data_IF_105602251678
#
_entry.id   IF_105602251678
#
_cell.length_a   1.000
_cell.length_b   1.000
_cell.length_c   1.000
_cell.angle_alpha   90.00
_cell.angle_beta   90.00
_cell.angle_gamma   90.00
#
_symmetry.space_group_name_H-M   'P 1'
#
loop_
_entity.id
_entity.type
_entity.pdbx_description
1 polymer ?
#
# COMPACT_ATOMS: atom_id res chain seq x y z
N UNK A 1 -14.32 -2.54 -20.45
CA UNK A 1 -13.14 -3.29 -19.24
C UNK A 1 -13.97 -4.08 -18.44
N UNK A 2 -13.80 -4.86 -17.61
CA UNK A 2 -14.47 -5.45 -16.11
C UNK A 2 -13.19 -5.92 -15.53
N UNK A 3 -13.59 -6.15 -14.03
CA UNK A 3 -13.66 -6.72 -13.10
C UNK A 3 -13.04 -7.86 -12.79
N UNK A 4 -11.80 -8.17 -13.10
CA UNK A 4 -10.85 -9.64 -12.81
C UNK A 4 -11.55 -10.72 -11.56
N UNK A 5 -11.81 -11.80 -11.80
CA UNK A 5 -12.73 -12.17 -10.64
C UNK A 5 -11.47 -12.34 -9.50
N UNK A 6 -11.19 -12.84 -8.05
CA UNK A 6 -10.45 -12.29 -7.61
C UNK A 6 -9.20 -14.13 -7.44
N UNK A 7 -10.08 -14.73 -8.05
CA UNK A 7 -9.66 -16.22 -8.01
C UNK A 7 -8.36 -16.44 -9.22
N UNK A 8 -8.15 -15.37 -10.33
CA UNK A 8 -7.52 -15.11 -11.23
C UNK A 8 -6.48 -13.93 -10.86
N UNK A 9 -6.26 -13.83 -9.91
CA UNK A 9 -5.50 -12.52 -9.71
C UNK A 9 -3.68 -12.84 -9.87
N UNK A 10 -4.00 -14.55 -9.50
CA UNK A 10 -2.59 -15.32 -9.47
C UNK A 10 -2.27 -15.30 -10.96
N UNK A 11 -3.17 -15.49 -11.48
CA UNK A 11 -2.49 -15.36 -13.04
C UNK A 11 -2.23 -14.27 -13.94
N UNK A 12 -2.76 -13.48 -13.41
CA UNK A 12 -1.91 -11.86 -13.51
C UNK A 12 -0.52 -12.03 -13.51
N UNK A 13 0.33 -12.70 -12.45
CA UNK A 13 1.98 -12.55 -12.43
C UNK A 13 2.53 -12.94 -13.77
N UNK A 14 2.15 -13.09 -15.07
CA UNK A 14 3.00 -13.42 -16.18
C UNK A 14 3.02 -12.05 -16.88
N UNK A 15 2.43 -11.09 -16.56
CA UNK A 15 2.07 -9.48 -17.07
C UNK A 15 3.15 -8.24 -16.32
N UNK A 16 3.45 -8.72 -15.31
CA UNK A 16 3.86 -8.31 -14.34
C UNK A 16 5.18 -7.88 -14.54
N UNK A 17 6.09 -6.85 -14.67
CA UNK A 17 7.03 -6.50 -15.06
C UNK A 17 8.19 -7.15 -13.79
N UNK A 18 9.42 -7.92 -14.28
CA UNK A 18 10.28 -8.61 -13.49
C UNK A 18 11.15 -7.55 -12.85
N UNK A 19 11.65 -6.94 -13.70
CA UNK A 19 12.69 -5.79 -13.22
C UNK A 19 12.80 -4.85 -12.34
N UNK A 20 11.28 -4.99 -12.33
CA UNK A 20 10.59 -4.28 -10.71
C UNK A 20 10.01 -5.38 -10.49
N UNK A 21 10.89 -4.88 -8.96
CA UNK A 21 10.01 -6.00 -7.54
C UNK A 21 9.52 -5.21 -7.24
N UNK A 22 7.88 -4.85 -7.30
CA UNK A 22 6.72 -3.80 -6.68
C UNK A 22 5.96 -4.58 -5.85
N UNK A 23 6.47 -4.52 -4.57
CA UNK A 23 5.74 -5.56 -3.48
C UNK A 23 4.29 -5.15 -3.59
N UNK A 24 4.06 -4.32 -3.58
CA UNK A 24 2.38 -3.71 -3.69
C UNK A 24 1.96 -4.50 -4.58
N UNK A 25 1.79 -4.09 -6.37
CA UNK A 25 1.11 -4.73 -7.41
C UNK A 25 1.29 -6.50 -6.32
N UNK A 26 2.76 -7.20 -6.07
CA UNK A 26 2.97 -8.77 -5.87
C UNK A 26 1.68 -9.34 -5.23
N UNK A 27 1.62 -8.39 -4.08
CA UNK A 27 0.86 -8.37 -2.26
C UNK A 27 -0.85 -8.57 -3.26
N UNK A 28 -0.99 -7.88 -4.20
CA UNK A 28 -2.83 -7.90 -4.25
C UNK A 28 -2.95 -9.05 -5.40
N UNK A 29 -1.99 -9.52 -5.95
CA UNK A 29 -2.20 -10.67 -7.22
C UNK A 29 -1.94 -11.78 -6.32
N UNK A 30 -1.42 -11.61 -5.31
CA UNK A 30 -1.43 -12.96 -4.21
C UNK A 30 -2.74 -12.97 -3.69
N UNK A 31 -3.06 -12.37 -3.63
CA UNK A 31 -4.33 -12.21 -2.89
C UNK A 31 -4.30 -11.98 -1.35
N UNK A 32 -3.20 -11.23 -0.67
CA UNK A 32 -3.16 -11.16 1.03
C UNK A 32 -3.52 -9.84 1.15
N UNK A 33 -3.31 -8.84 -0.35
CA UNK A 33 -3.82 -7.40 0.15
C UNK A 33 -4.73 -7.29 -1.15
N UNK A 34 -6.06 -8.10 -1.05
CA UNK A 34 -7.30 -7.69 -2.08
C UNK A 34 -7.51 -6.28 -2.28
N UNK A 35 -7.90 -5.80 -3.98
CA UNK A 35 -8.19 -4.56 -4.17
C UNK A 35 -8.48 -5.28 -5.49
N UNK A 36 -8.88 -4.15 -6.04
CA UNK A 36 -9.39 -4.35 -7.62
C UNK A 36 -8.85 -4.61 -8.85
N UNK A 37 -8.78 -5.73 -9.96
CA UNK A 37 -7.93 -5.47 -11.05
C UNK A 37 -9.35 -5.42 -12.18
N UNK A 38 -9.02 -4.89 -12.81
CA UNK A 38 -9.73 -4.78 -13.99
C UNK A 38 -9.12 -4.96 -15.29
N UNK A 39 -9.36 -5.63 -16.22
CA UNK A 39 -9.01 -6.02 -17.68
C UNK A 39 -9.52 -5.88 -18.83
N UNK A 40 -9.16 -5.53 -20.25
CA UNK A 40 -10.35 -5.43 -21.07
C UNK A 40 -10.59 -6.60 -21.76
N UNK A 41 -9.71 -7.90 -21.51
CA UNK A 41 -10.18 -9.39 -21.83
C UNK A 41 -9.92 -9.95 -20.69
N UNK A 42 -10.99 -11.33 -20.48
CA UNK A 42 -11.31 -11.88 -19.57
C UNK A 42 -10.50 -12.95 -19.16
N UNK A 43 -9.77 -13.57 -20.97
CA UNK A 43 -9.01 -14.67 -20.68
C UNK A 43 -7.72 -14.11 -21.83
N UNK A 44 -6.57 -14.40 -20.90
CA UNK A 44 -5.28 -14.15 -21.09
C UNK A 44 -4.97 -12.66 -21.24
N UNK A 45 -5.53 -11.87 -20.58
CA UNK A 45 -5.12 -10.76 -20.77
C UNK A 45 -3.72 -10.29 -20.49
N UNK A 46 -3.44 -8.81 -21.17
CA UNK A 46 -1.87 -8.51 -21.47
C UNK A 46 -1.50 -7.25 -20.78
N UNK A 47 -2.60 -6.65 -20.37
CA UNK A 47 -2.78 -5.07 -19.70
C UNK A 47 -3.61 -5.34 -19.37
N UNK A 48 -3.17 -4.58 -17.57
CA UNK A 48 -4.10 -4.56 -16.47
C UNK A 48 -4.45 -2.79 -15.70
N UNK A 49 -5.48 -2.82 -15.20
CA UNK A 49 -5.84 -1.21 -14.18
C UNK A 49 -5.30 -2.11 -12.97
N UNK A 50 -4.71 -2.07 -11.44
CA UNK A 50 -4.83 -2.64 -10.48
C UNK A 50 -4.86 -1.15 -9.27
N UNK A 51 -5.67 -1.38 -8.89
CA UNK A 51 -5.89 -0.03 -7.55
C UNK A 51 -4.88 -0.88 -6.27
N UNK A 52 -4.81 0.06 -6.07
CA UNK A 52 -4.15 -0.05 -4.34
C UNK A 52 -4.38 1.14 -4.12
N UNK A 53 -4.63 0.72 -2.30
CA UNK A 53 -4.50 1.68 -1.35
C UNK A 53 -2.85 2.44 -1.28
N UNK A 54 -2.31 1.42 -1.63
CA UNK A 54 -0.19 2.12 -1.05
C UNK A 54 -0.46 3.82 -1.57
N UNK A 55 -0.64 3.45 -2.92
CA UNK A 55 -0.55 4.96 -3.53
C UNK A 55 -2.21 5.98 -4.35
N UNK A 56 -2.93 5.04 -2.94
CA UNK A 56 -4.22 5.42 -3.44
C UNK A 56 -4.81 5.90 -4.91
N UNK A 57 -4.53 4.62 -5.46
CA UNK A 57 -5.22 4.77 -7.10
C UNK A 57 -4.39 3.35 -7.97
N UNK A 58 -4.27 3.47 -8.88
CA UNK A 58 -3.97 2.47 -10.21
C UNK A 58 -2.48 2.02 -10.48
N UNK A 59 -2.05 1.49 -10.78
CA UNK A 59 -0.85 0.55 -11.41
C UNK A 59 -1.70 0.16 -12.47
N UNK A 60 -0.42 1.21 -13.62
CA UNK A 60 -0.72 0.10 -14.82
C UNK A 60 0.10 -0.97 -14.92
N UNK A 61 -0.26 -2.13 -15.37
CA UNK A 61 0.31 -3.39 -15.34
C UNK A 61 0.65 -3.91 -16.84
N UNK A 62 1.39 -4.29 -17.26
CA UNK A 62 1.57 -5.55 -18.45
C UNK A 62 2.03 -4.41 -19.57
N UNK A 63 1.79 -5.31 -20.86
CA UNK A 63 2.18 -4.27 -22.21
C UNK A 63 1.75 -3.07 -22.36
N UNK A 64 2.53 -1.33 -22.63
CA UNK A 64 2.07 -0.72 -22.32
C UNK A 64 1.37 0.02 -23.65
N UNK A 65 1.84 -0.93 -24.72
CA UNK A 65 1.60 -0.37 -26.15
C UNK A 65 0.07 -1.65 -26.74
N UNK A 66 -0.67 -1.65 -25.62
CA UNK A 66 -2.13 -1.97 -25.53
C UNK A 66 -3.51 -0.87 -26.40
N UNK A 67 -3.58 -0.64 -27.52
CA UNK A 67 -3.74 0.32 -28.15
C UNK A 67 -5.80 0.24 -27.69
N UNK A 68 -6.06 -1.25 -27.75
CA UNK A 68 -7.60 -0.86 -27.67
C UNK A 68 -7.71 -0.66 -25.81
N UNK A 69 -6.93 -1.43 -25.04
CA UNK A 69 -7.19 -1.08 -23.66
C UNK A 69 -6.71 0.94 -23.46
N UNK A 70 -5.93 1.29 -23.90
CA UNK A 70 -5.12 2.48 -23.82
C UNK A 70 -6.46 3.47 -23.75
N UNK A 71 -7.07 3.29 -25.17
CA UNK A 71 -7.79 3.71 -25.41
C UNK A 71 -9.75 3.89 -24.76
N UNK A 72 -9.68 3.15 -24.14
CA UNK A 72 -11.13 3.03 -23.35
C UNK A 72 -10.35 2.95 -21.79
N UNK A 73 -9.30 3.41 -21.56
CA UNK A 73 -9.11 3.43 -19.70
C UNK A 73 -9.15 4.79 -19.21
N UNK A 74 -8.89 5.85 -19.75
CA UNK A 74 -9.56 7.13 -19.26
C UNK A 74 -10.71 7.36 -19.03
N UNK A 75 -12.02 7.17 -20.28
CA UNK A 75 -13.23 6.97 -20.09
C UNK A 75 -13.37 6.24 -18.83
N UNK A 76 -12.93 4.41 -18.92
CA UNK A 76 -13.28 3.72 -17.79
C UNK A 76 -12.81 4.08 -16.58
N UNK A 77 -11.90 5.24 -16.10
CA UNK A 77 -11.03 6.04 -14.92
C UNK A 77 -12.13 7.02 -14.27
N UNK A 78 -12.21 7.93 -15.13
CA UNK A 78 -13.08 9.08 -14.80
C UNK A 78 -14.56 9.05 -15.16
N UNK A 79 -15.44 7.61 -15.92
CA UNK A 79 -16.89 7.34 -15.75
C UNK A 79 -17.27 6.50 -14.83
N UNK A 80 -16.28 5.44 -14.51
CA UNK A 80 -16.65 4.47 -13.70
C UNK A 80 -15.80 4.25 -12.10
N UNK A 81 -14.53 3.90 -12.51
CA UNK A 81 -14.31 4.00 -11.30
C UNK A 81 -13.66 5.23 -10.59
N UNK A 82 -14.10 6.82 -10.81
CA UNK A 82 -14.03 7.55 -9.99
C UNK A 82 -15.56 7.34 -9.09
N UNK A 83 -16.17 7.19 -9.17
CA UNK A 83 -17.16 6.61 -8.45
C UNK A 83 -17.03 5.82 -7.14
N UNK A 84 -16.72 4.72 -7.55
CA UNK A 84 -15.96 4.13 -6.34
C UNK A 84 -14.23 4.63 -5.82
N UNK A 85 -14.42 5.66 -6.50
CA UNK A 85 -12.73 6.32 -5.72
C UNK A 85 -13.87 7.04 -5.02
N UNK A 86 -14.27 7.85 -5.23
CA UNK A 86 -15.07 8.90 -4.08
C UNK A 86 -16.04 8.03 -2.99
N UNK A 87 -16.56 7.61 -3.29
CA UNK A 87 -17.54 6.46 -2.27
C UNK A 87 -16.08 5.91 -1.54
N UNK A 88 -14.95 5.65 -1.24
CA UNK A 88 -14.12 5.21 -0.82
C UNK A 88 -13.48 6.91 0.02
N UNK A 89 -13.94 8.01 -0.28
CA UNK A 89 -13.90 9.27 0.77
C UNK A 89 -12.50 9.97 -0.03
N UNK A 90 -12.20 9.66 -1.28
CA UNK A 90 -11.16 9.86 -2.15
C UNK A 90 -11.36 11.12 -2.61
N UNK A 91 -10.83 12.26 -2.99
CA UNK A 91 -11.17 13.49 -4.25
C UNK A 91 -9.75 13.33 -5.36
N UNK A 92 -9.36 12.42 -5.05
CA UNK A 92 -7.97 12.87 -6.27
C UNK A 92 -7.48 10.91 -6.28
N UNK A 93 -7.00 10.56 -6.95
CA UNK A 93 -6.21 9.09 -7.30
C UNK A 93 -4.84 9.18 -8.31
N UNK A 94 -4.07 8.66 -7.66
CA UNK A 94 -2.58 8.63 -8.37
C UNK A 94 -2.89 7.25 -9.43
N UNK A 95 -1.93 7.76 -9.79
CA UNK A 95 -1.49 6.32 -11.19
C UNK A 95 0.30 6.36 -11.26
N UNK A 96 0.38 4.40 -11.68
CA UNK A 96 2.29 4.43 -11.78
C UNK A 96 1.76 2.70 -12.44
N UNK A 97 3.05 3.34 -13.83
CA UNK A 97 3.28 2.14 -14.46
C UNK A 97 3.89 1.12 -13.75
N UNK A 98 3.91 -0.31 -14.47
CA UNK A 98 4.91 -1.13 -13.76
C UNK A 98 5.94 -1.44 -14.18
N UNK A 99 6.30 -0.20 -15.06
CA UNK A 99 7.91 0.08 -16.04
C UNK A 99 7.57 1.49 -16.31
N UNK A 100 8.74 1.98 -16.44
CA UNK A 100 8.85 3.05 -17.46
C UNK A 100 8.78 3.81 -18.66
N UNK A 101 8.04 2.44 -19.66
CA UNK A 101 7.63 2.72 -21.02
C UNK A 101 5.80 3.28 -20.46
N UNK A 102 5.28 2.84 -19.49
CA UNK A 102 3.96 3.46 -19.28
C UNK A 102 4.46 5.12 -19.12
N UNK A 103 5.26 5.40 -18.66
CA UNK A 103 5.30 7.03 -17.73
C UNK A 103 4.65 7.73 -19.52
N UNK A 104 5.15 7.75 -20.65
CA UNK A 104 4.79 8.62 -22.10
C UNK A 104 3.37 8.00 -22.21
N UNK A 105 2.99 6.81 -22.39
CA UNK A 105 1.57 6.28 -22.16
C UNK A 105 0.61 7.09 -21.30
N UNK A 106 0.77 7.02 -20.21
CA UNK A 106 -0.18 8.12 -19.16
C UNK A 106 0.01 9.31 -19.40
N UNK A 107 0.93 9.90 -20.15
CA UNK A 107 0.22 11.29 -20.47
C UNK A 107 -0.42 11.72 -21.48
N UNK A 108 -0.51 10.45 -22.70
CA UNK A 108 -1.41 10.44 -23.87
C UNK A 108 -2.64 10.16 -22.77
N UNK A 109 -2.96 9.50 -22.13
CA UNK A 109 -3.99 8.52 -21.88
C UNK A 109 -4.96 9.62 -21.18
N UNK A 110 -4.34 10.76 -20.46
CA UNK A 110 -4.98 11.19 -19.48
C UNK A 110 -4.82 13.01 -20.03
N UNK A 111 -4.50 12.87 -21.50
CA UNK A 111 -4.17 14.51 -22.05
C UNK A 111 -4.90 15.88 -21.59
N UNK A 112 -5.96 15.43 -21.17
CA UNK A 112 -7.51 16.19 -21.19
C UNK A 112 -7.45 16.38 -19.70
N UNK A 113 -6.28 15.61 -18.95
CA UNK A 113 -6.61 15.90 -17.15
C UNK A 113 -5.34 17.00 -16.69
N UNK A 114 -5.35 17.28 -15.79
CA UNK A 114 -4.89 18.12 -14.95
C UNK A 114 -3.82 17.13 -14.47
N UNK A 115 -2.11 17.03 -14.55
CA UNK A 115 -1.34 15.99 -14.24
C UNK A 115 -0.44 16.68 -13.20
N UNK A 116 -0.31 16.21 -12.40
CA UNK A 116 1.02 16.44 -11.25
C UNK A 116 2.06 15.87 -11.32
N UNK A 117 3.30 15.33 -11.55
CA UNK A 117 4.12 14.35 -11.48
C UNK A 117 4.89 14.38 -10.74
N UNK A 118 4.63 13.13 -9.53
CA UNK A 118 5.60 13.04 -8.25
C UNK A 118 6.45 12.06 -8.50
N UNK A 119 7.43 12.06 -7.30
CA UNK A 119 8.47 10.62 -7.40
C UNK A 119 8.33 10.34 -5.74
N UNK A 120 7.81 8.97 -5.76
CA UNK A 120 8.41 8.35 -4.39
C UNK A 120 9.96 7.67 -4.16
N UNK A 121 10.00 7.87 -3.05
CA UNK A 121 11.13 7.36 -2.85
C UNK A 121 10.62 5.71 -1.86
N UNK A 122 11.21 4.68 -2.38
CA UNK A 122 11.44 3.26 -1.90
C UNK A 122 12.57 3.47 -1.44
N UNK A 123 12.35 3.15 0.58
CA UNK A 123 13.47 2.56 1.30
C UNK A 123 13.50 1.48 1.37
N UNK A 124 15.14 0.30 1.95
CA UNK A 124 14.90 -0.73 1.92
C UNK A 124 15.92 -0.80 3.78
N UNK A 125 15.66 -1.75 4.10
CA UNK A 125 15.38 -1.61 5.69
C UNK A 125 16.85 -2.33 5.31
N UNK A 126 18.24 -2.04 5.96
CA UNK A 126 19.85 -2.62 5.89
C UNK A 126 19.81 -2.74 7.25
N UNK A 127 20.32 -4.34 7.53
CA UNK A 127 20.25 -4.96 8.96
C UNK A 127 21.38 -4.62 9.58
N UNK A 128 22.21 -4.66 8.76
CA UNK A 128 24.06 -4.58 9.26
C UNK A 128 24.00 -2.92 9.49
N UNK A 129 22.93 -2.06 9.00
CA UNK A 129 23.66 -0.78 9.45
C UNK A 129 22.95 -0.49 10.87
N UNK A 130 21.59 -1.42 10.79
CA UNK A 130 20.56 -1.53 12.03
C UNK A 130 21.38 -1.33 12.81
N UNK A 131 22.17 -2.97 13.29
CA UNK A 131 22.74 -3.41 13.90
C UNK A 131 23.88 -2.66 14.64
N UNK A 132 24.74 -1.76 14.25
CA UNK A 132 25.63 -1.07 14.26
C UNK A 132 24.77 0.49 14.69
N UNK A 133 23.91 0.68 14.89
CA UNK A 133 23.12 1.78 15.48
C UNK A 133 22.93 1.78 17.24
N UNK A 134 23.22 2.83 18.05
CA UNK A 134 22.89 2.92 19.37
C UNK A 134 21.44 3.01 19.19
N UNK A 135 20.76 2.11 19.58
CA UNK A 135 19.60 2.39 20.44
C UNK A 135 19.29 3.50 21.27
N UNK A 136 18.32 4.67 21.05
CA UNK A 136 17.74 5.50 22.04
C UNK A 136 16.47 4.56 23.11
N UNK A 137 16.94 3.36 23.57
CA UNK A 137 16.14 2.74 24.55
C UNK A 137 15.33 3.53 25.37
N UNK A 138 16.20 4.19 26.52
CA UNK A 138 15.46 4.37 28.00
C UNK A 138 14.76 5.80 27.90
N UNK A 139 14.05 6.16 27.33
CA UNK A 139 13.04 6.89 27.41
C UNK A 139 11.91 6.77 28.60
N UNK A 140 12.17 7.30 29.88
CA UNK A 140 11.29 7.51 30.86
C UNK A 140 10.07 7.36 30.33
N UNK A 141 8.85 6.43 31.17
CA UNK A 141 7.46 6.32 30.73
C UNK A 141 6.81 5.87 29.13
N UNK A 142 8.12 5.45 28.69
CA UNK A 142 7.84 5.16 27.02
C UNK A 142 7.71 3.03 27.01
N UNK A 143 6.84 2.36 26.59
CA UNK A 143 6.74 1.34 26.53
C UNK A 143 6.28 1.15 25.25
N UNK A 144 7.12 -0.30 24.64
CA UNK A 144 7.03 -0.86 22.83
C UNK A 144 5.70 -2.19 23.28
N UNK A 145 5.22 -2.17 22.23
CA UNK A 145 4.21 -3.17 22.55
C UNK A 145 4.07 -3.42 21.28
N UNK A 146 3.95 -4.84 20.61
CA UNK A 146 3.84 -6.03 19.74
C UNK A 146 2.16 -5.82 19.53
N UNK A 147 1.71 -5.11 18.38
CA UNK A 147 0.54 -5.23 17.97
C UNK A 147 0.06 -6.79 17.46
N UNK A 148 -0.74 -7.05 18.57
CA UNK A 148 -1.39 -8.32 18.38
C UNK A 148 -2.77 -8.75 19.30
N UNK A 149 -3.61 -9.70 19.23
CA UNK A 149 -4.98 -10.22 19.52
C UNK A 149 -4.88 -9.57 21.34
N UNK A 150 -3.98 -9.91 22.23
CA UNK A 150 -3.61 -9.22 23.64
C UNK A 150 -3.79 -7.96 23.70
N UNK A 151 -2.88 -6.91 22.54
CA UNK A 151 -2.95 -5.57 22.39
C UNK A 151 -3.95 -4.71 22.48
N UNK A 152 -5.44 -5.39 21.73
CA UNK A 152 -6.56 -5.02 21.44
C UNK A 152 -7.20 -5.30 23.16
N UNK A 153 -6.82 -6.08 23.82
CA UNK A 153 -7.76 -6.22 25.23
C UNK A 153 -7.25 -5.41 26.18
N UNK A 154 -5.87 -4.34 26.06
CA UNK A 154 -6.05 -3.69 27.19
C UNK A 154 -6.75 -2.21 26.59
N UNK A 155 -6.91 -1.50 27.52
CA UNK A 155 -7.43 -0.25 27.70
C UNK A 155 -6.34 0.89 27.35
N UNK A 156 -5.76 1.02 26.25
CA UNK A 156 -5.30 2.54 26.04
C UNK A 156 -5.84 2.89 25.43
N UNK A 157 -5.64 4.25 25.90
CA UNK A 157 -6.19 5.77 25.08
C UNK A 157 -5.59 5.60 22.90
N UNK A 158 -6.84 6.21 22.72
CA UNK A 158 -6.28 6.36 20.84
C UNK A 158 -6.04 4.96 20.28
N UNK A 159 -6.51 4.36 20.51
CA UNK A 159 -6.35 3.14 20.36
C UNK A 159 -6.36 2.61 18.50
N UNK A 160 -7.98 3.43 18.72
CA UNK A 160 -8.24 3.62 17.20
C UNK A 160 -7.43 4.41 16.09
N UNK A 161 -6.54 4.76 16.35
CA UNK A 161 -4.98 5.46 15.44
C UNK A 161 -4.42 4.20 15.09
N UNK A 162 -4.21 3.26 15.75
CA UNK A 162 -3.58 1.76 14.82
C UNK A 162 -4.85 0.94 14.48
N UNK A 163 -6.09 0.80 15.08
CA UNK A 163 -6.66 -0.64 14.53
C UNK A 163 -7.16 0.18 12.71
N UNK A 164 -7.65 1.84 12.78
CA UNK A 164 -8.25 2.16 11.50
C UNK A 164 -7.35 2.41 10.63
N UNK A 165 -5.71 2.56 10.57
CA UNK A 165 -4.68 2.06 10.04
C UNK A 165 -4.79 0.39 9.59
N UNK A 166 -4.34 0.05 10.28
CA UNK A 166 -4.76 -1.33 9.90
C UNK A 166 -5.82 -2.24 9.03
N UNK A 167 -7.04 -1.42 9.41
CA UNK A 167 -8.30 -1.52 8.82
C UNK A 167 -7.79 -0.88 7.48
N UNK A 168 -7.12 -0.17 7.14
CA UNK A 168 -6.94 0.46 5.77
C UNK A 168 -6.20 -0.30 4.90
N UNK A 169 -5.65 -0.91 5.72
CA UNK A 169 -4.67 -2.03 4.41
C UNK A 169 -4.58 -3.16 4.63
N UNK A 170 -5.79 -4.12 5.22
CA UNK A 170 -5.85 -5.48 5.70
C UNK A 170 -7.89 -5.32 5.57
N UNK A 171 -8.09 -6.91 5.66
CA UNK A 171 -9.60 -6.83 5.24
C UNK A 171 -10.05 -6.72 6.78
N UNK A 172 -8.88 -7.37 7.41
CA UNK A 172 -9.85 -7.47 8.95
C UNK A 172 -8.31 -7.27 10.21
N UNK A 173 -8.62 -7.37 11.64
CA UNK A 173 -7.57 -7.50 12.43
C UNK A 173 -7.03 -8.81 12.30
N UNK A 174 -7.54 -9.80 12.20
CA UNK A 174 -7.70 -11.28 12.46
C UNK A 174 -6.63 -11.96 10.85
N UNK A 175 -6.20 -11.27 10.01
CA UNK A 175 -5.93 -11.48 8.41
C UNK A 175 -4.56 -10.54 8.50
N UNK A 176 -4.46 -9.29 9.34
CA UNK A 176 -3.40 -8.77 9.87
C UNK A 176 -2.43 -9.57 10.75
N UNK A 177 -2.66 -10.16 11.69
CA UNK A 177 -2.17 -11.22 12.96
C UNK A 177 -1.71 -12.32 12.00
N UNK A 178 -2.59 -12.67 11.08
CA UNK A 178 -2.28 -13.71 10.48
C UNK A 178 -1.03 -13.98 9.37
N UNK A 179 -0.87 -12.62 8.70
CA UNK A 179 0.18 -12.36 7.93
C UNK A 179 1.11 -11.32 7.87
N UNK A 180 1.17 -10.26 9.08
CA UNK A 180 2.12 -9.30 8.73
C UNK A 180 2.47 -9.20 10.45
N UNK A 181 3.05 -7.78 11.20
CA UNK A 181 2.99 -7.89 12.11
C UNK A 181 3.62 -6.27 12.42
N UNK A 182 3.41 -5.70 13.85
CA UNK A 182 3.05 -4.27 14.07
C UNK A 182 3.64 -4.21 15.20
N UNK A 183 4.26 -2.96 15.63
CA UNK A 183 4.80 -2.34 17.25
C UNK A 183 3.97 -0.94 17.52
N UNK A 184 3.99 -0.37 18.50
CA UNK A 184 3.61 0.92 18.80
C UNK A 184 3.83 1.30 19.92
N UNK A 185 4.37 2.63 20.36
CA UNK A 185 5.19 2.68 21.58
C UNK A 185 3.59 3.55 21.89
N UNK A 186 3.73 3.32 23.52
CA UNK A 186 3.01 3.91 24.31
C UNK A 186 3.93 4.77 25.03
N UNK A 187 2.92 6.22 25.51
CA UNK A 187 3.37 7.19 26.34
C UNK A 187 2.51 7.96 27.09
N UNK A 188 2.87 7.25 28.46
CA UNK A 188 1.86 8.06 29.37
C UNK A 188 0.07 7.53 28.96
N UNK A 189 0.19 6.41 28.27
CA UNK A 189 -0.89 5.58 28.39
C UNK A 189 -1.80 5.99 27.28
N UNK A 190 -0.91 6.46 26.46
CA UNK A 190 -1.26 7.02 24.77
C UNK A 190 -0.44 6.72 23.98
N UNK A 191 -0.84 5.72 22.71
CA UNK A 191 -0.20 5.28 21.51
C UNK A 191 0.45 6.59 20.53
N UNK A 192 1.47 6.67 20.58
CA UNK A 192 2.21 8.27 19.79
C UNK A 192 2.77 7.68 18.31
N UNK A 193 3.06 6.95 18.37
CA UNK A 193 4.14 6.15 17.41
C UNK A 193 3.51 4.96 16.82
N UNK A 194 3.26 4.04 15.74
CA UNK A 194 3.66 3.10 15.24
C UNK A 194 4.91 2.58 14.45
N UNK A 195 4.77 1.31 14.26
CA UNK A 195 5.25 0.90 12.90
C UNK A 195 4.56 -0.51 12.19
N UNK A 196 3.93 -0.25 11.48
CA UNK A 196 2.66 -1.90 10.38
C UNK A 196 3.21 -1.92 9.56
N UNK A 197 3.26 -3.63 9.66
CA UNK A 197 2.87 -4.14 7.87
C UNK A 197 2.38 -3.53 6.90
N UNK A 198 2.02 -2.88 5.94
CA UNK A 198 1.38 -2.92 4.91
C UNK A 198 0.78 -4.00 4.11
N UNK A 199 1.79 -4.35 3.10
CA UNK A 199 2.53 -4.99 2.21
C UNK A 199 3.02 -6.30 2.59
N UNK A 200 2.37 -7.47 2.24
CA UNK A 200 3.38 -8.62 1.84
C UNK A 200 3.62 -9.63 0.67
N UNK A 201 4.64 -9.68 0.61
CA UNK A 201 4.88 -10.55 -0.37
C UNK A 201 6.21 -11.54 -0.41
N UNK A 202 5.99 -12.91 -0.48
CA UNK A 202 6.88 -14.26 0.28
C UNK A 202 7.75 -13.71 1.37
N UNK A 203 8.96 -13.32 1.86
CA UNK A 203 9.56 -12.64 2.72
C UNK A 203 9.77 -11.12 2.82
N UNK A 204 8.87 -10.49 2.09
CA UNK A 204 9.13 -8.94 2.05
C UNK A 204 8.28 -8.62 2.42
N UNK A 205 8.02 -7.18 3.31
CA UNK A 205 7.48 -6.77 4.24
C UNK A 205 7.61 -5.33 3.73
N UNK A 206 6.52 -4.39 3.60
CA UNK A 206 6.35 -2.76 3.19
C UNK A 206 5.98 -2.46 5.09
N UNK A 207 6.94 -0.96 5.10
CA UNK A 207 6.37 -0.73 6.78
C UNK A 207 5.91 0.33 6.56
N UNK A 208 4.81 0.77 6.94
CA UNK A 208 3.77 2.65 7.45
C UNK A 208 4.50 2.60 9.08
N UNK A 209 4.84 3.93 9.17
CA UNK A 209 5.32 4.21 10.65
C UNK A 209 4.53 5.81 10.67
N UNK A 210 3.93 6.23 11.16
CA UNK A 210 3.44 7.45 11.91
C UNK A 210 3.88 8.01 13.47
N UNK A 211 4.04 8.93 13.19
CA UNK A 211 3.79 9.67 14.78
C UNK A 211 3.22 10.51 14.98
N UNK A 212 1.99 10.70 16.24
CA UNK A 212 1.11 11.87 16.49
C UNK A 212 2.04 13.40 16.32
N UNK A 213 1.19 14.42 15.73
CA UNK A 213 2.09 15.40 15.34
C UNK A 213 3.03 16.01 16.79
N UNK A 214 1.95 15.98 17.93
CA UNK A 214 2.57 16.70 19.00
C UNK A 214 3.42 15.53 19.72
N UNK A 215 3.66 14.56 19.15
CA UNK A 215 4.76 13.97 19.66
C UNK A 215 6.10 13.38 18.57
N UNK A 216 6.02 14.45 17.45
CA UNK A 216 7.08 13.96 16.38
C UNK A 216 8.29 14.86 16.50
N UNK A 217 9.69 14.15 16.33
CA UNK A 217 11.13 14.80 16.79
C UNK A 217 11.44 14.63 18.01
N UNK A 218 10.64 13.66 18.55
CA UNK A 218 11.26 13.30 19.83
C UNK A 218 11.71 11.58 19.57
N UNK A 219 12.02 10.93 18.91
CA UNK A 219 13.06 9.45 18.07
C UNK A 219 11.67 8.26 18.31
N UNK A 220 10.33 8.53 18.66
CA UNK A 220 9.56 7.55 18.90
C UNK A 220 9.53 6.85 17.29
N UNK A 221 9.18 6.75 16.20
CA UNK A 221 9.51 6.48 14.85
C UNK A 221 10.66 5.39 15.25
N UNK A 222 12.04 5.83 15.88
CA UNK A 222 13.09 4.97 15.74
C UNK A 222 12.74 3.91 16.51
N UNK A 223 12.03 4.17 18.20
CA UNK A 223 11.62 3.04 18.63
C UNK A 223 10.82 2.03 18.08
N UNK A 224 9.74 2.42 17.31
CA UNK A 224 9.07 1.69 16.73
C UNK A 224 9.33 0.51 15.62
N UNK A 225 10.36 0.53 15.04
CA UNK A 225 11.10 -0.31 14.27
C UNK A 225 12.07 -0.99 14.87
#
# INVERSE_FOLDING_TARGET
MFDLNKKYFKDMQHIVYKQWDNIEINAVLNGINPRWVVVNEQINPKTALLWSRGIEGFYFIGEPDNDQFNQNACDFVMNILDKRIRQSGLNYFEFSGDRPEWDSILEQIFDKQELIKSRQCVYKFDLERWKNHEMRSDQKGVTVYRIDKSFFQNRIENFSFVEDEILRWWNSLEHFFEHAFGYCVVCDEIIVSYCLTNFVYGNTYTLGIETLKDYRRKGYCQIAV
#
